data_IF_900371283982
#
_entry.id   IF_900371283982
#
_cell.length_a   1.000
_cell.length_b   1.000
_cell.length_c   1.000
_cell.angle_alpha   90.00
_cell.angle_beta   90.00
_cell.angle_gamma   90.00
#
_symmetry.space_group_name_H-M   'P 1'
#
loop_
_entity.id
_entity.type
_entity.pdbx_description
1 polymer ?
#
# COMPACT_ATOMS: atom_id res chain seq x y z
N UNK A 1 23.77 -13.94 -6.76
CA UNK A 1 22.09 -14.18 -7.01
C UNK A 1 21.49 -12.85 -7.05
N UNK A 2 21.00 -12.41 -7.86
CA UNK A 2 20.35 -11.22 -8.05
C UNK A 2 18.58 -10.82 -7.69
N UNK A 3 18.18 -10.75 -6.76
CA UNK A 3 16.90 -10.63 -6.50
C UNK A 3 15.79 -9.60 -7.12
N UNK A 4 14.93 -10.02 -7.75
CA UNK A 4 14.08 -8.99 -8.32
C UNK A 4 13.27 -8.69 -7.61
N UNK A 5 12.67 -7.62 -7.23
CA UNK A 5 12.14 -6.62 -6.13
C UNK A 5 10.75 -5.66 -6.90
N UNK A 6 10.02 -5.33 -5.60
CA UNK A 6 9.11 -3.81 -6.59
C UNK A 6 8.40 -3.37 -4.85
N UNK A 7 7.87 -2.70 -5.41
CA UNK A 7 6.56 -1.89 -4.57
C UNK A 7 4.93 -1.76 -4.69
N UNK A 8 4.74 -2.53 -3.60
CA UNK A 8 3.09 -2.66 -4.02
C UNK A 8 2.78 -1.25 -3.48
N UNK A 9 2.00 -0.57 -4.42
CA UNK A 9 1.05 0.69 -4.62
C UNK A 9 -0.33 0.58 -4.39
N UNK A 10 -1.16 0.93 -3.39
CA UNK A 10 -2.30 1.02 -3.16
C UNK A 10 -3.37 2.47 -3.57
N UNK A 11 -2.77 3.54 -3.68
CA UNK A 11 -3.03 4.89 -3.54
C UNK A 11 -2.08 5.98 -4.20
N UNK A 12 -1.87 7.01 -3.54
CA UNK A 12 -1.57 8.53 -3.39
C UNK A 12 0.27 8.20 -3.83
N UNK A 13 0.58 7.40 -3.87
CA UNK A 13 2.31 6.72 -3.59
C UNK A 13 2.22 6.89 -5.49
N UNK A 14 0.73 6.36 -5.87
CA UNK A 14 1.37 6.22 -7.51
C UNK A 14 1.43 7.07 -8.28
N UNK A 15 0.69 8.72 -8.06
CA UNK A 15 0.12 9.66 -8.85
C UNK A 15 0.05 10.91 -8.51
N UNK A 16 0.50 10.86 -7.00
CA UNK A 16 0.66 12.29 -6.37
C UNK A 16 2.14 13.02 -6.93
N UNK A 17 1.98 14.21 -6.84
CA UNK A 17 3.13 15.16 -7.58
C UNK A 17 3.95 15.83 -6.86
N UNK A 18 3.72 15.26 -5.15
CA UNK A 18 5.02 15.96 -4.52
C UNK A 18 6.23 15.63 -4.93
N UNK A 19 7.47 16.68 -4.32
CA UNK A 19 8.85 16.21 -5.03
C UNK A 19 9.37 15.19 -4.42
N UNK A 20 9.31 14.76 -3.66
CA UNK A 20 9.47 13.69 -2.74
C UNK A 20 9.36 11.98 -3.09
N UNK A 21 7.78 12.49 -3.76
CA UNK A 21 7.39 10.99 -4.03
C UNK A 21 7.87 11.15 -5.81
N UNK A 22 7.40 12.06 -6.42
CA UNK A 22 8.20 11.91 -7.53
C UNK A 22 9.52 11.29 -8.28
N UNK A 23 10.11 12.45 -7.01
CA UNK A 23 11.47 11.57 -7.15
C UNK A 23 12.00 10.33 -6.52
N UNK A 24 11.64 9.88 -5.69
CA UNK A 24 11.17 8.21 -5.35
C UNK A 24 11.05 7.68 -6.57
N UNK A 25 10.06 7.86 -6.90
CA UNK A 25 9.25 6.93 -8.27
C UNK A 25 10.91 6.85 -9.81
N UNK A 26 11.25 8.17 -9.48
CA UNK A 26 12.07 8.15 -10.84
C UNK A 26 12.90 7.66 -10.68
N UNK A 27 13.62 7.86 -9.66
CA UNK A 27 15.19 7.07 -8.95
C UNK A 27 14.96 5.61 -8.34
N UNK A 28 14.16 5.14 -8.16
CA UNK A 28 14.16 3.96 -7.45
C UNK A 28 13.33 2.85 -8.19
N UNK A 29 12.19 3.34 -9.01
CA UNK A 29 11.44 2.84 -9.66
C UNK A 29 11.33 2.32 -11.28
N UNK A 30 10.83 1.39 -11.74
CA UNK A 30 10.46 1.24 -13.15
C UNK A 30 9.18 2.30 -13.82
N UNK A 31 9.67 2.78 -15.33
CA UNK A 31 8.47 3.44 -15.30
C UNK A 31 6.94 3.20 -15.11
N UNK A 32 5.71 3.59 -15.27
CA UNK A 32 4.46 3.56 -15.13
C UNK A 32 4.28 2.84 -16.26
N UNK A 33 5.03 2.31 -17.80
CA UNK A 33 4.34 1.40 -18.49
C UNK A 33 5.09 0.02 -18.26
N UNK A 34 6.00 -0.23 -17.14
CA UNK A 34 6.23 -1.78 -16.67
C UNK A 34 5.33 -1.99 -15.61
N UNK A 35 4.29 -1.10 -14.88
CA UNK A 35 3.38 -1.49 -14.08
C UNK A 35 2.54 -2.51 -14.05
N UNK A 36 2.66 -3.90 -13.05
CA UNK A 36 2.20 -4.56 -12.62
C UNK A 36 0.68 -4.77 -12.35
N UNK A 37 -0.20 -4.82 -12.84
CA UNK A 37 -1.64 -4.33 -12.17
C UNK A 37 -1.56 -6.22 -11.02
N UNK A 38 -2.12 -5.74 -9.60
CA UNK A 38 -2.48 -7.15 -8.56
C UNK A 38 -3.45 -6.79 -8.30
N UNK A 39 -3.79 -7.91 -7.91
CA UNK A 39 -4.90 -8.04 -6.60
C UNK A 39 -4.79 -8.07 -5.61
N UNK A 40 -5.20 -7.04 -4.50
CA UNK A 40 -5.03 -7.12 -2.83
C UNK A 40 -6.20 -6.75 -2.32
N UNK A 41 -6.14 -7.15 -0.78
CA UNK A 41 -7.55 -7.30 -0.17
C UNK A 41 -7.36 -5.85 0.17
N UNK A 42 -7.68 -4.86 -0.39
CA UNK A 42 -7.87 -3.22 0.16
C UNK A 42 -9.34 -2.78 -0.09
N UNK A 43 -9.15 -2.11 1.20
CA UNK A 43 -10.78 -0.78 1.62
C UNK A 43 -9.89 1.01 2.39
N UNK A 44 -11.09 1.43 1.89
CA UNK A 44 -11.18 2.10 2.45
C UNK A 44 -10.90 2.40 4.43
N UNK A 45 -10.27 2.46 5.03
CA UNK A 45 -10.37 2.72 6.94
C UNK A 45 -9.01 3.52 6.99
N UNK A 46 -8.44 4.64 6.54
CA UNK A 46 -7.48 5.34 7.18
C UNK A 46 -8.04 6.99 7.22
N UNK A 47 -8.11 7.51 8.34
CA UNK A 47 -9.08 9.06 8.23
C UNK A 47 -7.74 9.59 7.56
N UNK A 48 -7.45 10.94 7.16
CA UNK A 48 -6.65 11.63 6.42
C UNK A 48 -6.63 12.87 6.86
N UNK A 49 -6.09 13.65 7.96
CA UNK A 49 -6.37 15.16 8.33
C UNK A 49 -5.73 16.32 6.89
N UNK A 50 -4.58 15.18 6.11
CA UNK A 50 -4.77 16.29 4.92
C UNK A 50 -5.63 16.11 3.75
N UNK A 51 -6.61 15.43 4.18
CA UNK A 51 -7.63 15.08 3.01
C UNK A 51 -8.98 15.34 3.42
N UNK A 52 -8.81 16.41 3.95
CA UNK A 52 -10.10 16.94 4.71
C UNK A 52 -10.81 16.03 5.62
N UNK A 53 -10.07 15.23 6.21
CA UNK A 53 -10.74 14.01 7.27
C UNK A 53 -12.18 13.05 6.57
N UNK A 54 -11.24 13.04 5.32
CA UNK A 54 -11.47 11.80 4.54
C UNK A 54 -11.21 10.46 4.88
N UNK A 55 -11.49 9.44 3.87
CA UNK A 55 -10.77 8.14 4.14
C UNK A 55 -9.51 7.69 2.99
N UNK A 56 -8.54 7.34 3.51
CA UNK A 56 -7.88 6.71 2.47
C UNK A 56 -7.83 5.36 2.73
N UNK A 57 -7.22 4.38 1.71
CA UNK A 57 -6.83 3.21 1.70
C UNK A 57 -6.36 2.02 2.32
N UNK A 58 -6.20 1.19 3.03
CA UNK A 58 -5.49 0.65 4.04
C UNK A 58 -5.34 -1.02 2.62
N UNK A 59 -4.61 -1.97 3.36
CA UNK A 59 -4.54 -3.08 3.35
C UNK A 59 -5.33 -3.67 4.26
N UNK A 60 -6.07 -4.91 4.16
CA UNK A 60 -6.94 -5.55 5.50
C UNK A 60 -6.91 -7.00 5.25
N UNK A 61 -6.79 -7.85 6.16
CA UNK A 61 -7.14 -9.08 5.55
C UNK A 61 -8.43 -9.49 6.42
N UNK A 62 -9.19 -8.45 7.29
CA UNK A 62 -11.08 -8.43 7.42
C UNK A 62 -11.47 -9.48 6.93
N UNK A 63 -12.23 -10.54 6.91
CA UNK A 63 -13.00 -11.47 6.40
C UNK A 63 -14.51 -10.58 5.59
N UNK A 64 -14.43 -9.22 5.42
CA UNK A 64 -15.78 -8.62 4.79
C UNK A 64 -14.56 -7.83 3.76
N UNK A 65 -13.31 -7.61 3.77
CA UNK A 65 -12.56 -7.14 2.88
C UNK A 65 -12.38 -8.05 1.65
N UNK A 66 -13.17 -7.58 0.40
CA UNK A 66 -12.58 -8.24 -0.82
C UNK A 66 -11.59 -7.69 -1.65
N UNK A 67 -11.31 -8.33 -2.41
CA UNK A 67 -9.74 -8.18 -3.35
C UNK A 67 -10.54 -6.58 -4.10
N UNK A 68 -9.31 -5.65 -3.84
CA UNK A 68 -8.57 -4.68 -5.12
C UNK A 68 -8.12 -4.47 -6.22
N UNK A 69 -7.82 -3.70 -6.74
CA UNK A 69 -6.81 -3.69 -8.06
C UNK A 69 -5.61 -2.17 -7.06
N UNK A 70 -4.68 -3.00 -7.16
CA UNK A 70 -3.17 -1.88 -7.02
C UNK A 70 -1.80 -2.16 -7.99
N UNK A 71 -0.85 -2.09 -8.07
CA UNK A 71 0.10 -1.83 -8.94
C UNK A 71 1.34 -2.05 -8.08
N UNK A 72 2.16 -3.03 -8.74
CA UNK A 72 3.71 -3.21 -8.28
C UNK A 72 3.96 -2.17 -9.55
N UNK A 73 5.01 -2.00 -8.86
CA UNK A 73 6.19 -0.96 -9.84
C UNK A 73 7.71 -1.77 -9.47
N UNK A 74 7.99 -2.36 -10.36
CA UNK A 74 9.67 -3.14 -10.05
C UNK A 74 10.38 -1.84 -10.02
N UNK A 75 11.40 -2.47 -9.18
CA UNK A 75 12.56 -1.60 -8.47
C UNK A 75 13.33 -1.59 -10.09
N UNK A 76 14.09 -0.67 -9.87
CA UNK A 76 15.38 -0.49 -11.67
C UNK A 76 16.05 -1.13 -11.16
N UNK A 77 16.81 -1.35 -10.69
CA UNK A 77 17.90 -1.86 -9.69
C UNK A 77 17.36 -3.63 -9.21
N UNK A 78 18.11 -4.75 -9.76
CA UNK A 78 18.18 -5.74 -9.21
C UNK A 78 18.50 -5.55 -7.37
N UNK A 79 18.25 -6.39 -6.61
CA UNK A 79 18.87 -6.45 -5.14
C UNK A 79 19.62 -7.58 -5.27
N UNK A 80 21.17 -6.82 -4.64
CA UNK A 80 21.96 -7.84 -4.39
C UNK A 80 22.47 -8.48 -3.03
N UNK A 81 21.97 -7.72 -2.02
CA UNK A 81 21.93 -7.92 -0.65
C UNK A 81 20.91 -7.10 0.04
N UNK A 82 20.36 -7.66 1.44
CA UNK A 82 19.80 -6.56 2.63
C UNK A 82 20.45 -5.33 2.81
N UNK A 83 21.24 -4.59 2.18
CA UNK A 83 21.16 -3.35 2.45
C UNK A 83 21.11 -2.40 1.17
N UNK A 84 20.96 -2.64 -0.05
CA UNK A 84 20.17 -2.41 -1.11
C UNK A 84 18.60 -2.82 -1.00
N UNK A 85 18.19 -3.55 -0.41
CA UNK A 85 16.63 -3.67 -0.10
C UNK A 85 16.04 -2.92 0.69
N UNK A 86 17.18 -2.65 2.04
CA UNK A 86 16.86 -1.72 3.11
C UNK A 86 17.34 -0.12 2.49
N UNK A 87 17.78 0.22 1.51
CA UNK A 87 17.82 1.59 0.52
C UNK A 87 16.74 1.65 0.14
N UNK A 88 16.23 0.38 -0.68
CA UNK A 88 14.41 0.79 -1.48
C UNK A 88 13.49 1.27 -0.47
N UNK A 89 13.55 0.44 1.11
CA UNK A 89 12.46 0.78 2.14
C UNK A 89 12.64 2.08 2.56
N UNK A 90 13.70 2.27 3.09
CA UNK A 90 13.93 3.74 3.61
C UNK A 90 13.91 4.87 2.15
N UNK A 91 13.95 5.00 1.38
CA UNK A 91 13.24 5.71 -0.15
C UNK A 91 11.91 6.00 0.08
N UNK A 92 11.07 4.45 0.04
CA UNK A 92 9.78 4.48 -0.11
C UNK A 92 8.65 5.43 1.52
N UNK A 93 10.02 4.63 2.62
CA UNK A 93 9.03 5.34 3.86
C UNK A 93 9.66 6.86 3.52
N UNK A 94 10.57 7.41 3.37
CA UNK A 94 10.93 9.06 3.05
C UNK A 94 9.27 9.50 2.28
N UNK A 95 9.32 9.07 1.13
CA UNK A 95 8.28 9.29 0.02
C UNK A 95 6.92 9.60 0.84
N UNK A 96 6.74 8.65 2.10
CA UNK A 96 5.97 8.85 2.49
C UNK A 96 5.52 9.50 3.76
N UNK A 97 6.58 9.78 3.99
CA UNK A 97 7.04 10.85 5.40
C UNK A 97 6.76 9.91 6.79
N UNK A 98 7.45 8.76 6.54
CA UNK A 98 7.58 7.95 7.64
C UNK A 98 8.96 8.30 8.57
N UNK A 99 10.02 8.73 7.77
CA UNK A 99 11.25 9.73 8.28
C UNK A 99 10.79 10.34 9.61
N UNK A 100 11.80 9.92 10.80
CA UNK A 100 11.81 10.94 12.31
C UNK A 100 12.26 12.41 11.95
N UNK A 101 12.33 13.04 12.87
CA UNK A 101 13.36 14.33 12.81
C UNK A 101 14.61 13.72 12.79
N UNK A 102 14.71 12.32 14.05
CA UNK A 102 15.86 11.60 14.25
C UNK A 102 16.95 11.24 13.27
N UNK A 103 15.99 10.73 11.71
CA UNK A 103 16.65 10.19 10.66
C UNK A 103 15.37 9.46 9.88
N UNK A 104 16.22 7.72 9.39
CA UNK A 104 15.34 7.40 8.53
C UNK A 104 15.00 6.68 9.50
N UNK A 105 13.09 6.15 9.32
CA UNK A 105 12.71 5.12 9.66
C UNK A 105 11.94 4.48 8.75
N UNK A 106 11.36 3.14 9.04
CA UNK A 106 10.20 2.49 8.20
C UNK A 106 9.22 2.33 9.00
N UNK A 107 9.15 3.27 9.79
CA UNK A 107 7.82 3.28 11.10
C UNK A 107 7.35 4.56 11.78
N UNK A 108 6.31 4.62 11.54
CA UNK A 108 5.65 6.02 12.58
C UNK A 108 4.47 5.69 12.90
N UNK A 109 3.75 6.45 13.98
CA UNK A 109 2.60 6.22 14.72
C UNK A 109 1.20 5.81 13.71
N UNK A 110 1.27 6.14 12.50
CA UNK A 110 0.69 6.09 11.42
C UNK A 110 0.47 5.15 10.34
N UNK A 111 1.67 4.25 10.41
CA UNK A 111 2.26 3.75 9.22
C UNK A 111 3.69 3.24 9.26
N UNK A 112 3.93 1.90 8.25
CA UNK A 112 5.20 1.52 8.26
C UNK A 112 5.15 0.45 7.35
N UNK A 113 6.65 0.70 6.78
CA UNK A 113 6.69 -0.19 5.52
C UNK A 113 7.17 -1.51 5.54
N UNK A 114 6.40 -2.57 5.33
CA UNK A 114 6.94 -3.72 5.66
C UNK A 114 7.09 -4.47 4.41
N UNK A 115 7.62 -5.93 4.64
CA UNK A 115 8.66 -6.69 3.51
C UNK A 115 7.80 -7.81 3.31
N UNK A 116 7.13 -8.39 1.91
CA UNK A 116 6.52 -9.36 1.58
C UNK A 116 7.36 -10.50 0.75
N UNK A 117 7.58 -11.42 1.37
CA UNK A 117 8.60 -12.61 0.94
C UNK A 117 7.65 -13.31 -0.35
N UNK A 118 8.23 -13.94 -1.29
CA UNK A 118 7.65 -14.81 -2.39
C UNK A 118 7.99 -15.70 -1.65
N UNK A 119 6.71 -16.85 -0.91
CA UNK A 119 6.52 -18.04 -0.54
C UNK A 119 7.48 -19.32 -1.36
N UNK A 120 7.38 -18.77 -2.76
CA UNK A 120 7.80 -19.44 -3.85
C UNK A 120 9.95 -19.62 -4.15
N UNK A 121 10.12 -18.54 -3.19
CA UNK A 121 11.37 -18.16 -3.15
C UNK A 121 12.45 -19.19 -2.82
N UNK A 122 13.24 -19.97 -3.77
CA UNK A 122 14.27 -20.97 -2.82
C UNK A 122 14.40 -20.56 -1.95
N UNK A 123 14.94 -21.27 -0.77
CA UNK A 123 15.69 -20.91 0.46
C UNK A 123 17.17 -21.14 0.00
N UNK A 124 17.49 -20.05 0.20
CA UNK A 124 19.05 -19.69 -0.08
C UNK A 124 19.67 -18.94 1.09
N UNK A 125 20.76 -19.13 1.06
CA UNK A 125 21.64 -18.22 2.53
C UNK A 125 21.78 -16.68 1.78
N UNK A 126 21.61 -16.49 1.07
CA UNK A 126 21.49 -14.68 0.62
C UNK A 126 19.66 -14.69 1.06
N UNK A 127 18.99 -15.32 1.30
CA UNK A 127 17.29 -14.72 1.09
C UNK A 127 17.45 -14.68 2.63
N UNK A 128 17.85 -15.52 3.42
CA UNK A 128 17.93 -15.78 5.02
C UNK A 128 18.87 -14.69 5.73
N UNK A 129 19.97 -14.18 5.40
CA UNK A 129 20.09 -13.23 5.52
C UNK A 129 19.41 -11.48 5.54
N UNK A 130 19.01 -11.66 4.09
CA UNK A 130 18.36 -10.20 4.19
C UNK A 130 16.86 -10.61 4.99
N UNK A 131 16.61 -11.75 5.46
CA UNK A 131 15.16 -11.83 6.61
C UNK A 131 15.92 -11.08 7.68
N UNK A 132 16.95 -11.79 8.32
CA UNK A 132 17.44 -11.39 9.77
C UNK A 132 17.94 -10.27 9.12
N UNK A 133 18.18 -9.51 8.61
CA UNK A 133 18.93 -8.16 8.72
C UNK A 133 17.08 -7.50 8.28
N UNK A 134 16.14 -7.24 7.88
CA UNK A 134 14.79 -7.11 8.29
C UNK A 134 14.60 -6.92 9.40
N UNK A 135 14.61 -8.15 9.59
CA UNK A 135 14.08 -8.73 11.26
C UNK A 135 14.66 -7.62 12.28
N UNK A 136 15.66 -7.35 12.37
CA UNK A 136 16.61 -6.37 13.12
C UNK A 136 16.38 -4.99 12.65
N UNK A 137 16.27 -4.63 12.28
CA UNK A 137 15.97 -2.81 11.62
C UNK A 137 14.48 -2.78 12.42
N UNK A 138 13.43 -4.22 12.56
CA UNK A 138 12.25 -4.04 13.08
C UNK A 138 12.05 -4.22 14.56
N UNK A 139 13.37 -4.86 15.28
CA UNK A 139 13.65 -4.81 16.53
C UNK A 139 14.26 -3.46 17.30
N UNK A 140 14.33 -2.76 16.78
CA UNK A 140 15.09 -1.13 17.23
C UNK A 140 13.87 -0.59 17.22
N UNK A 141 12.41 -0.42 16.80
CA UNK A 141 11.42 -0.14 16.57
C UNK A 141 10.18 -0.37 18.09
N UNK A 142 9.97 0.99 18.61
CA UNK A 142 8.63 0.90 19.61
C UNK A 142 7.53 1.44 18.59
N UNK A 143 6.99 -0.41 18.51
CA UNK A 143 5.67 -0.28 17.56
C UNK A 143 4.84 -1.43 17.81
N UNK A 144 3.28 -1.59 17.72
CA UNK A 144 2.57 -2.60 17.69
C UNK A 144 2.00 -3.36 16.78
N UNK A 145 2.02 -4.37 16.18
CA UNK A 145 2.02 -5.11 15.18
C UNK A 145 0.01 -4.74 15.07
N UNK A 146 -0.50 -5.23 16.38
CA UNK A 146 -1.79 -4.99 16.32
C UNK A 146 -2.04 -3.32 16.32
N UNK A 147 -2.08 -2.58 16.14
CA UNK A 147 -2.18 -1.36 15.57
C UNK A 147 -2.30 -1.14 13.92
N UNK A 148 -2.37 -2.65 13.14
CA UNK A 148 -2.63 -2.94 12.07
C UNK A 148 -4.23 -3.55 11.60
N UNK A 149 -4.28 -3.85 12.71
CA UNK A 149 -6.14 -4.56 12.55
C UNK A 149 -6.95 -4.06 13.31
N UNK A 150 -8.15 -4.48 12.96
CA UNK A 150 -9.25 -4.09 13.41
C UNK A 150 -10.35 -5.28 13.25
N UNK A 151 -10.80 -5.24 14.73
CA UNK A 151 -11.51 -6.32 15.12
C UNK A 151 -10.97 -7.58 15.56
N UNK A 152 -11.05 -8.56 15.02
CA UNK A 152 -10.15 -9.68 14.88
C UNK A 152 -9.90 -10.42 13.70
N UNK A 153 -9.46 -9.35 12.41
CA UNK A 153 -8.88 -9.94 11.50
C UNK A 153 -7.84 -10.62 11.69
N UNK A 154 -7.18 -11.38 10.73
CA UNK A 154 -6.12 -11.70 10.62
C UNK A 154 -4.95 -10.93 10.65
N UNK A 155 -3.61 -11.14 11.64
CA UNK A 155 -2.50 -10.07 11.22
C UNK A 155 -2.13 -9.97 9.80
N UNK A 156 -1.52 -8.88 9.69
CA UNK A 156 -1.97 -8.18 8.29
C UNK A 156 0.27 -8.24 8.08
N UNK A 157 0.77 -8.26 9.33
CA UNK A 157 2.36 -7.94 10.01
C UNK A 157 2.82 -8.50 11.23
N UNK A 158 3.55 -9.08 10.60
CA UNK A 158 4.48 -9.64 12.41
C UNK A 158 5.22 -8.80 12.88
N UNK A 159 5.79 -9.46 13.98
CA UNK A 159 6.62 -8.58 14.86
C UNK A 159 8.20 -7.83 14.33
N UNK A 160 8.73 -8.85 12.70
CA UNK A 160 9.64 -8.78 12.24
C UNK A 160 9.79 -7.91 11.01
N UNK A 161 8.20 -7.40 10.84
CA UNK A 161 8.05 -6.33 9.91
C UNK A 161 7.91 -7.10 8.59
N UNK A 162 7.28 -8.45 8.48
CA UNK A 162 7.52 -9.47 7.44
C UNK A 162 5.40 -9.07 6.78
N UNK A 163 5.05 -8.58 6.02
CA UNK A 163 3.51 -8.53 5.88
C UNK A 163 3.20 -10.21 5.63
N UNK A 164 1.98 -10.11 6.22
CA UNK A 164 1.24 -11.40 5.84
C UNK A 164 -0.48 -11.27 4.74
N UNK A 165 0.24 -10.81 3.18
CA UNK A 165 -0.91 -10.63 2.31
C UNK A 165 -1.01 -11.89 1.41
N UNK A 166 -2.14 -12.25 1.39
CA UNK A 166 -1.85 -13.17 0.15
C UNK A 166 -1.43 -12.71 -1.00
N UNK A 167 -0.55 -13.93 -1.13
CA UNK A 167 0.74 -13.96 -2.70
C UNK A 167 -0.52 -14.28 -3.65
N UNK A 168 -0.52 -13.27 -4.58
CA UNK A 168 -1.38 -13.76 -5.77
C UNK A 168 -0.60 -13.93 -7.44
N UNK A 169 -1.20 -14.49 -8.24
CA UNK A 169 -0.11 -14.94 -9.49
C UNK A 169 0.37 -13.41 -10.09
N UNK A 170 -0.02 -12.43 -10.18
CA UNK A 170 0.32 -11.29 -10.79
C UNK A 170 1.95 -11.07 -10.08
N UNK A 171 2.06 -11.39 -8.81
CA UNK A 171 3.10 -11.52 -7.86
C UNK A 171 4.50 -12.21 -8.10
N UNK A 172 4.42 -13.49 -8.85
CA UNK A 172 5.08 -14.65 -8.94
C UNK A 172 6.40 -14.37 -9.71
N UNK A 173 6.62 -13.03 -10.38
CA UNK A 173 7.74 -12.70 -11.02
C UNK A 173 9.03 -11.92 -10.23
N UNK A 174 8.79 -11.95 -8.60
CA UNK A 174 9.07 -11.27 -7.96
C UNK A 174 9.44 -12.14 -6.68
N UNK A 175 10.77 -12.10 -6.02
CA UNK A 175 11.40 -12.05 -5.11
C UNK A 175 10.68 -11.97 -3.58
N UNK A 176 10.37 -10.51 -3.42
CA UNK A 176 10.29 -9.71 -2.70
C UNK A 176 9.23 -8.65 -3.10
N UNK A 177 8.75 -8.41 -2.51
CA UNK A 177 7.46 -6.67 -2.64
C UNK A 177 7.11 -6.40 -1.17
N UNK A 178 7.89 -4.78 -0.94
CA UNK A 178 7.72 -3.90 0.31
C UNK A 178 6.20 -3.15 -0.58
N UNK A 179 5.61 -2.94 0.77
CA UNK A 179 4.31 -2.04 0.86
C UNK A 179 4.27 -1.59 2.37
N UNK A 180 3.61 0.05 2.21
CA UNK A 180 3.50 0.74 2.94
C UNK A 180 2.20 0.29 3.51
N UNK A 181 1.97 -0.25 4.71
CA UNK A 181 0.63 0.01 6.00
C UNK A 181 0.61 0.86 6.34
N UNK A 182 -0.44 1.19 6.75
CA UNK A 182 -0.84 2.35 7.30
C UNK A 182 -2.11 2.04 8.49
N UNK A 183 -2.24 2.71 9.79
CA UNK A 183 -2.76 2.21 10.76
C UNK A 183 -4.13 2.76 10.50
N UNK A 184 -5.18 1.65 10.79
CA UNK A 184 -6.56 2.00 10.39
C UNK A 184 -7.39 3.25 11.78
N UNK A 185 -8.04 4.16 10.88
CA UNK A 185 -8.29 5.20 11.80
C UNK A 185 -9.83 5.22 11.26
N UNK A 186 -11.39 5.19 11.75
CA UNK A 186 -11.35 4.42 12.84
C UNK A 186 -10.65 2.92 13.26
N UNK A 187 -10.81 2.38 14.30
CA UNK A 187 -10.52 0.71 14.40
C UNK A 187 -11.61 -0.06 14.61
N UNK A 188 -12.22 -0.03 13.12
CA UNK A 188 -13.75 -0.62 12.84
C UNK A 188 -13.70 -0.67 11.14
N UNK A 189 -14.44 -1.94 10.67
CA UNK A 189 -15.19 -1.49 9.25
C UNK A 189 -15.82 -0.20 8.91
N UNK A 190 -15.49 0.10 7.71
CA UNK A 190 -15.92 1.31 7.10
C UNK A 190 -16.69 0.42 5.78
N UNK A 191 -18.68 0.84 6.01
CA UNK A 191 -19.16 0.66 5.00
C UNK A 191 -19.33 1.72 3.97
N UNK A 192 -19.70 1.52 2.66
CA UNK A 192 -20.23 2.29 1.86
C UNK A 192 -20.02 3.71 1.54
N UNK A 193 -21.71 3.71 2.97
CA UNK A 193 -22.51 4.94 3.23
C UNK A 193 -21.35 6.19 3.69
N UNK A 194 -20.59 5.71 4.94
CA UNK A 194 -20.13 6.47 5.60
C UNK A 194 -19.07 6.61 5.37
N UNK A 195 -18.19 6.26 3.83
CA UNK A 195 -17.41 7.16 3.21
C UNK A 195 -18.25 8.15 2.59
N UNK A 196 -19.02 7.81 1.26
CA UNK A 196 -19.86 8.92 1.07
C UNK A 196 -20.26 9.92 1.65
N UNK A 197 -20.53 9.54 2.73
CA UNK A 197 -21.56 10.77 3.47
C UNK A 197 -20.30 11.63 3.81
N UNK A 198 -18.90 10.84 4.45
CA UNK A 198 -17.31 11.90 4.63
C UNK A 198 -17.35 12.30 3.54
N UNK A 199 -17.28 11.98 2.39
CA UNK A 199 -16.76 12.51 0.82
C UNK A 199 -17.66 14.15 0.59
N UNK A 200 -19.30 13.23 0.99
CA UNK A 200 -20.18 14.42 0.46
C UNK A 200 -20.31 15.22 1.91
N UNK A 201 -19.82 14.99 2.72
CA UNK A 201 -19.62 16.57 4.15
C UNK A 201 -18.68 17.50 3.81
N UNK A 202 -18.01 16.98 3.35
CA UNK A 202 -16.19 17.65 3.23
C UNK A 202 -16.39 18.09 1.73
N UNK A 203 -16.60 18.13 0.72
CA UNK A 203 -16.39 17.52 -0.60
C UNK A 203 -15.47 17.33 -1.46
N UNK A 204 -14.94 16.82 -0.53
CA UNK A 204 -13.29 16.67 -0.97
C UNK A 204 -13.17 14.91 -1.54
N UNK A 205 -13.48 14.96 -2.80
CA UNK A 205 -13.46 13.62 -3.35
C UNK A 205 -11.76 13.34 -4.45
N UNK A 206 -11.23 14.08 -4.39
CA UNK A 206 -9.70 14.04 -5.36
C UNK A 206 -8.91 12.64 -4.97
N UNK A 207 -8.97 12.27 -3.51
CA UNK A 207 -8.67 11.21 -3.55
C UNK A 207 -8.79 9.87 -3.97
N UNK A 208 -10.27 9.87 -3.59
CA UNK A 208 -11.18 8.33 -4.22
C UNK A 208 -10.98 8.88 -5.61
N UNK A 209 -11.48 9.98 -6.33
CA UNK A 209 -11.32 9.90 -7.90
C UNK A 209 -10.09 9.68 -8.80
N UNK A 210 -8.87 10.33 -8.19
CA UNK A 210 -7.86 10.69 -8.61
C UNK A 210 -7.55 8.98 -8.31
N UNK A 211 -7.24 7.81 -7.16
CA UNK A 211 -7.51 6.47 -7.52
C UNK A 211 -8.26 5.93 -8.67
N UNK A 212 -9.39 6.08 -8.31
CA UNK A 212 -10.58 5.58 -9.39
C UNK A 212 -9.91 5.85 -11.26
N UNK A 213 -9.15 7.07 -11.19
CA UNK A 213 -8.93 7.31 -12.70
C UNK A 213 -7.51 7.11 -13.17
N UNK A 214 -6.96 6.73 -12.37
CA UNK A 214 -5.55 5.60 -11.89
C UNK A 214 -5.35 4.53 -12.09
N UNK A 215 -7.01 3.73 -12.09
CA UNK A 215 -7.20 1.97 -12.46
C UNK A 215 -6.55 1.67 -10.41
N UNK A 216 -6.54 2.05 -10.12
CA UNK A 216 -6.71 1.70 -8.25
C UNK A 216 -8.03 1.49 -7.75
N UNK A 217 -8.62 0.43 -7.39
CA UNK A 217 -9.88 0.16 -6.98
C UNK A 217 -9.99 -0.44 -5.57
N UNK A 218 -11.03 -0.57 -5.06
CA UNK A 218 -11.35 -1.20 -3.61
C UNK A 218 -13.01 -2.12 -4.57
N UNK A 219 -12.77 -2.65 -3.26
CA UNK A 219 -14.65 -3.51 -3.77
C UNK A 219 -15.56 -3.08 -3.17
N UNK A 220 -15.49 -1.45 -2.67
CA UNK A 220 -16.46 -0.40 -2.16
C UNK A 220 -16.88 0.59 -3.15
N UNK A 221 -16.03 0.51 -4.20
CA UNK A 221 -15.81 1.73 -5.20
C UNK A 221 -17.05 2.17 -5.95
N UNK A 222 -18.06 1.12 -6.70
CA UNK A 222 -18.95 1.42 -7.22
C UNK A 222 -19.86 1.86 -6.32
N UNK A 223 -20.25 1.29 -5.11
CA UNK A 223 -21.42 1.40 -4.23
C UNK A 223 -21.48 2.88 -3.80
N UNK A 224 -19.92 3.31 -3.23
CA UNK A 224 -19.62 4.66 -2.83
C UNK A 224 -19.83 5.55 -3.80
N UNK A 225 -20.14 5.31 -5.43
CA UNK A 225 -19.69 6.48 -6.25
C UNK A 225 -21.74 6.54 -6.55
N UNK A 226 -22.22 4.86 -6.09
CA UNK A 226 -24.19 5.07 -6.09
C UNK A 226 -24.78 6.33 -5.19
N UNK A 227 -23.69 6.64 -3.96
CA UNK A 227 -24.08 6.99 -3.02
C UNK A 227 -23.58 8.84 -2.82
N UNK A 228 -23.20 8.62 -3.80
CA UNK A 228 -22.28 10.10 -3.84
C UNK A 228 -23.20 11.35 -4.46
N UNK A 229 -23.64 12.51 -3.85
CA UNK A 229 -24.41 13.69 -4.05
C UNK A 229 -24.25 14.24 -5.26
N UNK A 230 -22.76 14.25 -5.47
CA UNK A 230 -22.51 14.92 -6.77
C UNK A 230 -21.97 13.60 -7.81
N UNK A 231 -23.04 13.69 -8.80
CA UNK A 231 -22.61 13.15 -9.79
C UNK A 231 -21.49 13.27 -10.69
N UNK A 232 -20.62 14.52 -10.23
CA UNK A 232 -19.62 15.24 -11.02
C UNK A 232 -19.27 13.83 -11.85
N UNK A 233 -19.45 14.01 -13.56
CA UNK A 233 -18.60 13.55 -14.09
C UNK A 233 -17.74 12.15 -14.00
N UNK A 234 -17.29 11.73 -13.91
CA UNK A 234 -17.12 10.64 -13.81
C UNK A 234 -17.04 10.11 -14.97
N UNK A 235 -15.69 9.90 -16.27
CA UNK A 235 -16.19 9.66 -17.37
C UNK A 235 -17.10 8.16 -17.60
N UNK A 236 -17.91 7.83 -18.43
CA UNK A 236 -19.11 6.80 -18.46
C UNK A 236 -17.98 6.05 -19.65
N UNK A 237 -16.80 5.78 -19.60
CA UNK A 237 -15.61 4.99 -20.46
C UNK A 237 -15.55 3.43 -19.89
N UNK A 238 -16.02 3.06 -18.77
CA UNK A 238 -15.89 1.76 -18.09
C UNK A 238 -16.66 1.35 -18.02
N UNK A 239 -18.45 1.70 -17.96
CA UNK A 239 -19.31 0.28 -18.01
C UNK A 239 -20.11 -0.41 -19.44
N UNK A 240 -19.03 0.03 -20.26
CA UNK A 240 -19.15 -1.00 -21.82
C UNK A 240 -18.19 -1.90 -21.69
N UNK A 241 -18.12 -3.00 -21.04
CA UNK A 241 -17.41 -4.41 -21.18
C UNK A 241 -18.09 -5.12 -19.91
N UNK A 242 -19.24 -5.55 -20.40
CA UNK A 242 -19.98 -6.60 -19.35
C UNK A 242 -21.22 -6.79 -20.26
N UNK A 243 -21.08 -7.27 -21.56
CA UNK A 243 -22.21 -7.60 -22.60
C UNK A 243 -21.61 -8.84 -23.01
#
# INVERSE_FOLDING_TARGET
>A
MEFKGGAIIIGSLFWEKTPKREKWRQVYLETNDNKVPVRIRIRYGRKSSTRQDTYTMIVSNHLKTDFGTAYILPFKEPIKNARNLESQAFAMAGAEGLWKKSGPSLNKTWGTVGLLINPKSENSKSLEIIKERWAKIYQDYDWNKSDYQIDNEPEIIDENGFLNIEWTEEMNDFDFLIATLTVPDPKKFLDEQLIADKINETGYDEYFRTNYENGIRTFQDEKIIQKLKKQSQLPTSAIANAG
#
